data_IF_010251608301
#
_entry.id   IF_010251608301
#
_cell.length_a   1.000
_cell.length_b   1.000
_cell.length_c   1.000
_cell.angle_alpha   90.00
_cell.angle_beta   90.00
_cell.angle_gamma   90.00
#
_symmetry.space_group_name_H-M   'P 1'
#
loop_
_entity.id
_entity.type
_entity.pdbx_description
1 polymer ?
#
# COMPACT_ATOMS: atom_id res chain seq x y z
N UNK A 1 -1.00 5.84 49.87
CA UNK A 1 -0.79 7.07 48.92
C UNK A 1 0.46 7.48 48.25
N UNK A 2 0.82 6.96 46.73
CA UNK A 2 1.88 7.72 46.12
C UNK A 2 2.05 8.60 46.50
N UNK A 3 3.35 10.09 46.65
CA UNK A 3 3.45 11.14 46.67
C UNK A 3 3.50 11.40 45.60
N UNK A 4 2.35 12.68 44.96
CA UNK A 4 1.78 13.35 44.08
C UNK A 4 2.37 14.70 44.25
N UNK A 5 4.40 14.72 43.71
CA UNK A 5 4.90 15.84 43.50
C UNK A 5 4.65 16.54 42.08
N UNK A 6 4.76 18.07 42.41
CA UNK A 6 4.47 18.37 41.01
C UNK A 6 5.58 18.35 40.19
N UNK A 7 6.04 17.28 39.69
CA UNK A 7 7.15 17.15 38.42
C UNK A 7 6.81 17.51 37.19
N UNK A 8 6.79 19.01 37.47
CA UNK A 8 7.09 19.48 36.10
C UNK A 8 8.63 19.39 35.73
N UNK A 9 8.56 18.54 34.44
CA UNK A 9 9.79 17.94 33.98
C UNK A 9 10.47 19.23 33.73
N UNK A 10 11.80 19.24 33.87
CA UNK A 10 12.66 20.34 33.27
C UNK A 10 12.79 20.02 31.65
N UNK A 11 12.44 20.99 30.83
CA UNK A 11 12.17 20.55 29.67
C UNK A 11 13.56 20.47 28.99
N UNK A 12 14.55 21.25 29.25
CA UNK A 12 16.07 21.48 29.07
C UNK A 12 16.76 19.93 29.19
N UNK A 13 16.39 19.33 30.47
CA UNK A 13 16.87 17.71 30.45
C UNK A 13 16.16 17.08 29.64
N UNK A 14 14.71 16.93 29.24
CA UNK A 14 13.99 15.95 28.40
C UNK A 14 14.53 16.25 26.84
N UNK A 15 14.64 17.50 26.63
CA UNK A 15 15.22 17.47 24.83
C UNK A 15 16.73 17.14 24.77
N UNK A 16 18.01 17.65 26.02
CA UNK A 16 18.79 17.15 25.79
C UNK A 16 19.49 15.29 25.73
N UNK A 17 18.05 14.68 26.58
CA UNK A 17 17.81 13.09 26.22
C UNK A 17 17.21 12.97 24.90
N UNK A 18 16.29 13.65 24.36
CA UNK A 18 16.28 13.37 23.17
C UNK A 18 16.70 12.49 21.97
N UNK A 19 17.02 11.93 21.96
CA UNK A 19 17.83 10.90 20.31
C UNK A 19 17.34 11.71 18.95
N UNK A 20 18.24 12.51 18.17
CA UNK A 20 17.34 12.21 16.77
C UNK A 20 17.46 11.33 16.00
N UNK A 21 16.09 10.77 16.07
CA UNK A 21 15.30 9.76 14.85
C UNK A 21 15.78 10.57 13.41
N UNK A 22 17.05 9.42 13.01
CA UNK A 22 17.18 9.66 11.69
C UNK A 22 16.40 8.70 10.81
N UNK A 23 15.52 9.81 10.41
CA UNK A 23 14.61 8.92 9.28
C UNK A 23 15.64 9.10 8.35
N UNK A 24 15.36 7.72 7.84
CA UNK A 24 16.05 7.29 6.20
C UNK A 24 15.19 6.79 5.75
N UNK A 25 15.14 7.68 4.18
CA UNK A 25 13.92 7.60 3.20
C UNK A 25 14.48 6.77 1.95
N UNK A 26 14.06 5.25 1.84
CA UNK A 26 14.74 4.90 0.93
C UNK A 26 13.63 4.91 -0.20
N UNK A 27 14.57 5.34 -1.32
CA UNK A 27 14.00 5.67 -2.71
C UNK A 27 13.57 4.30 -3.72
N UNK A 28 12.85 3.43 -3.08
CA UNK A 28 12.51 2.23 -4.09
C UNK A 28 11.83 2.36 -5.11
N UNK A 29 12.51 2.24 -6.18
CA UNK A 29 12.02 2.46 -7.56
C UNK A 29 11.26 1.16 -7.78
N UNK A 30 9.78 1.27 -7.51
CA UNK A 30 8.99 0.11 -7.47
C UNK A 30 8.75 -0.96 -8.86
N UNK A 31 9.65 -1.47 -9.49
CA UNK A 31 9.59 -2.03 -10.36
C UNK A 31 8.36 -2.85 -10.44
N UNK A 32 7.31 -2.47 -10.69
CA UNK A 32 5.78 -3.88 -10.71
C UNK A 32 5.97 -4.72 -11.68
N UNK A 33 6.51 -4.67 -12.80
CA UNK A 33 6.87 -5.80 -13.57
C UNK A 33 7.92 -6.84 -13.20
N UNK A 34 8.66 -6.44 -12.73
CA UNK A 34 9.80 -7.49 -11.84
C UNK A 34 9.46 -8.20 -10.79
N UNK A 35 8.16 -7.52 -9.74
CA UNK A 35 7.90 -8.01 -8.92
C UNK A 35 6.66 -9.23 -9.70
N UNK A 36 5.86 -8.61 -10.95
CA UNK A 36 4.87 -9.53 -11.91
C UNK A 36 5.91 -10.94 -12.55
N UNK A 37 7.20 -11.09 -12.79
CA UNK A 37 7.55 -12.07 -13.93
C UNK A 37 7.85 -13.05 -12.22
N UNK A 38 7.92 -12.63 -11.29
CA UNK A 38 8.08 -13.96 -10.09
C UNK A 38 7.41 -14.79 -10.18
N UNK A 39 6.00 -14.51 -10.65
CA UNK A 39 4.88 -15.68 -10.47
C UNK A 39 4.63 -16.18 -11.97
N UNK A 40 4.64 -17.97 -11.97
CA UNK A 40 4.81 -18.74 -13.02
C UNK A 40 3.46 -18.78 -13.37
N UNK A 41 2.83 -18.30 -12.38
CA UNK A 41 0.75 -18.25 -12.60
C UNK A 41 0.36 -17.30 -12.52
N UNK A 42 -0.42 -16.64 -13.72
CA UNK A 42 -1.81 -15.34 -13.80
C UNK A 42 -2.42 -15.43 -12.35
N UNK A 43 -2.93 -17.00 -12.10
CA UNK A 43 -4.41 -17.19 -11.24
C UNK A 43 -2.98 -17.16 -9.98
N UNK A 44 -2.35 -17.49 -10.05
CA UNK A 44 -1.78 -17.19 -8.03
C UNK A 44 -0.74 -15.95 -8.02
N UNK A 45 -0.53 -15.15 -8.70
CA UNK A 45 -0.46 -13.45 -8.55
C UNK A 45 -1.80 -12.76 -8.54
N UNK A 46 -2.47 -12.83 -9.56
CA UNK A 46 -4.17 -12.62 -9.08
C UNK A 46 -4.79 -12.39 -7.73
N UNK A 47 -4.92 -14.23 -7.25
CA UNK A 47 -4.88 -14.12 -5.61
C UNK A 47 -4.54 -13.28 -5.01
N UNK A 48 -2.73 -13.36 -5.06
CA UNK A 48 -2.06 -12.38 -3.82
C UNK A 48 -2.42 -11.55 -3.69
N UNK A 49 -2.68 -10.89 -5.41
CA UNK A 49 -3.24 -8.94 -5.46
C UNK A 49 -4.15 -9.11 -4.58
N UNK A 50 -4.65 -9.77 -4.79
CA UNK A 50 -6.66 -9.98 -4.09
C UNK A 50 -6.15 -9.77 -2.79
N UNK A 51 -5.81 -10.61 -2.12
CA UNK A 51 -5.40 -10.80 -0.79
C UNK A 51 -4.51 -9.49 -0.31
N UNK A 52 -3.86 -8.88 -1.20
CA UNK A 52 -2.81 -7.73 -0.65
C UNK A 52 -3.63 -6.08 -0.51
N UNK A 53 -4.95 -6.16 -1.54
CA UNK A 53 -6.02 -5.08 -1.83
C UNK A 53 -7.10 -5.39 -0.39
N UNK A 54 -7.53 -6.48 -0.17
CA UNK A 54 -8.14 -6.90 1.14
C UNK A 54 -7.10 -6.34 2.56
N UNK A 55 -6.46 -7.03 2.31
CA UNK A 55 -5.40 -6.44 3.31
C UNK A 55 -5.63 -4.63 3.52
N UNK A 56 -5.19 -4.36 2.83
CA UNK A 56 -5.40 -2.66 2.74
C UNK A 56 -6.80 -1.85 2.98
N UNK A 57 -7.62 -2.86 2.27
CA UNK A 57 -9.01 -2.09 2.48
C UNK A 57 -9.15 -2.40 4.30
N UNK A 58 -8.78 -3.77 4.55
CA UNK A 58 -9.19 -4.03 6.13
C UNK A 58 -8.23 -2.85 6.83
N UNK A 59 -6.96 -2.49 6.83
CA UNK A 59 -6.11 -1.42 7.25
C UNK A 59 -6.78 -0.71 7.13
N UNK A 60 -7.68 0.17 6.32
CA UNK A 60 -8.11 1.18 6.32
C UNK A 60 -9.45 1.51 7.28
N UNK A 61 -10.26 0.51 7.03
CA UNK A 61 -11.77 0.24 7.02
C UNK A 61 -11.76 -0.80 8.55
N UNK A 62 -11.61 -0.23 9.58
CA UNK A 62 -11.70 -1.81 10.71
C UNK A 62 -12.67 -2.18 11.24
N UNK A 63 -13.69 -1.13 10.75
CA UNK A 63 -15.29 -1.72 10.79
C UNK A 63 -15.90 -2.41 9.59
N UNK A 64 -15.11 -2.97 8.93
CA UNK A 64 -15.67 -3.28 7.50
C UNK A 64 -14.46 -4.87 7.24
N UNK A 65 -13.64 -5.06 7.86
CA UNK A 65 -12.56 -6.16 7.73
C UNK A 65 -13.34 -7.36 7.28
N UNK A 66 -13.05 -7.76 6.28
CA UNK A 66 -13.05 -9.19 5.70
C UNK A 66 -12.39 -10.19 6.22
N UNK A 67 -12.60 -10.58 7.38
CA UNK A 67 -11.96 -12.10 8.03
C UNK A 67 -12.05 -13.08 7.37
N UNK A 68 -13.36 -13.60 5.82
CA UNK A 68 -13.22 -14.81 5.56
C UNK A 68 -11.55 -15.08 4.60
N UNK A 69 -12.05 -16.50 5.14
CA UNK A 69 -10.84 -17.38 4.40
C UNK A 69 -10.54 -17.80 3.09
N UNK A 70 -11.65 -16.93 2.23
CA UNK A 70 -11.97 -17.24 1.10
C UNK A 70 -11.76 -15.66 0.02
N UNK A 71 -11.28 -15.96 -0.55
CA UNK A 71 -11.74 -14.34 -1.63
C UNK A 71 -12.96 -14.52 -2.70
N UNK A 72 -13.91 -13.32 -2.16
CA UNK A 72 -14.64 -13.00 -3.13
C UNK A 72 -14.60 -13.39 -4.64
N UNK A 73 -15.48 -13.48 -5.97
CA UNK A 73 -15.24 -12.96 -7.14
C UNK A 73 -14.94 -11.48 -7.68
N UNK A 74 -15.82 -10.80 -6.54
CA UNK A 74 -15.77 -9.65 -6.83
C UNK A 74 -14.37 -9.03 -6.61
N UNK A 75 -13.51 -9.22 -5.81
CA UNK A 75 -11.95 -9.07 -5.12
C UNK A 75 -11.14 -9.74 -5.66
N UNK A 76 -11.65 -10.75 -6.67
CA UNK A 76 -10.27 -11.35 -7.94
C UNK A 76 -11.05 -10.66 -8.83
N UNK A 77 -11.89 -9.93 -9.44
CA UNK A 77 -12.12 -9.39 -10.09
C UNK A 77 -11.57 -7.66 -10.34
N UNK A 78 -11.75 -6.95 -9.35
CA UNK A 78 -11.04 -5.72 -8.70
C UNK A 78 -9.27 -5.96 -9.15
N UNK A 79 -8.58 -7.25 -8.44
CA UNK A 79 -7.46 -7.27 -8.65
C UNK A 79 -7.11 -6.84 -9.87
N UNK A 80 -7.77 -7.78 -10.84
CA UNK A 80 -7.96 -8.23 -12.06
C UNK A 80 -7.57 -6.99 -12.98
N UNK A 81 -8.66 -6.34 -12.94
CA UNK A 81 -8.90 -4.26 -13.62
C UNK A 81 -7.71 -3.78 -12.69
N UNK A 82 -7.12 -4.15 -11.15
CA UNK A 82 -5.87 -3.42 -10.72
C UNK A 82 -4.77 -3.63 -11.34
N UNK A 83 -4.30 -4.70 -12.01
CA UNK A 83 -3.31 -5.30 -12.46
C UNK A 83 -3.07 -4.73 -13.81
N UNK A 84 -4.54 -4.96 -14.62
CA UNK A 84 -4.57 -4.42 -15.95
C UNK A 84 -3.89 -3.24 -15.83
N UNK A 85 -4.54 -2.30 -15.05
CA UNK A 85 -4.22 -0.98 -14.91
C UNK A 85 -2.90 -0.61 -14.78
N UNK A 86 -2.10 -1.39 -13.94
CA UNK A 86 -1.02 -1.38 -13.19
C UNK A 86 0.17 -1.60 -15.03
N UNK A 87 -0.01 -2.61 -15.34
CA UNK A 87 0.82 -2.75 -16.45
C UNK A 87 0.34 -2.13 -17.70
N UNK A 88 -0.76 -1.35 -18.18
CA UNK A 88 -1.13 -0.47 -19.02
C UNK A 88 -0.14 0.68 -18.55
N UNK A 89 -0.76 1.20 -17.23
CA UNK A 89 0.40 2.53 -17.24
C UNK A 89 1.96 2.69 -17.16
N UNK A 90 2.90 0.97 -17.04
CA UNK A 90 3.74 0.79 -16.69
C UNK A 90 4.57 0.56 -17.98
N UNK A 91 3.51 0.28 -19.38
CA UNK A 91 4.27 -0.15 -20.85
C UNK A 91 3.67 1.36 -21.67
N UNK A 92 3.37 1.94 -21.41
CA UNK A 92 2.75 3.01 -21.95
C UNK A 92 3.24 4.61 -21.48
N UNK A 93 4.20 4.61 -20.08
CA UNK A 93 4.28 6.14 -19.23
C UNK A 93 5.42 6.41 -19.72
N UNK A 94 5.61 6.51 -21.14
CA UNK A 94 6.85 7.26 -22.18
C UNK A 94 6.21 7.72 -23.53
N UNK A 95 4.79 7.52 -23.94
CA UNK A 95 4.09 7.64 -24.98
C UNK A 95 3.03 8.73 -24.54
N UNK A 96 2.93 9.67 -25.00
CA UNK A 96 2.03 11.26 -25.10
C UNK A 96 1.12 10.93 -26.35
N UNK A 97 0.44 9.54 -26.11
CA UNK A 97 -0.16 8.88 -27.10
C UNK A 97 -1.52 9.42 -26.15
N UNK A 98 -2.69 10.18 -27.76
CA UNK A 98 -3.57 11.00 -26.84
C UNK A 98 -4.87 10.01 -26.49
N UNK A 99 -4.41 9.00 -26.96
CA UNK A 99 -5.76 7.67 -27.39
C UNK A 99 -6.04 7.14 -26.39
N UNK A 100 -4.99 7.07 -24.84
CA UNK A 100 -4.76 6.29 -24.12
C UNK A 100 -5.28 7.33 -22.71
N UNK A 101 -5.19 8.30 -23.02
CA UNK A 101 -6.15 8.96 -21.97
C UNK A 101 -7.58 8.70 -22.00
N UNK A 102 -7.94 8.38 -23.03
CA UNK A 102 -9.54 8.52 -22.69
C UNK A 102 -9.59 6.61 -21.53
N UNK A 103 -8.91 6.00 -21.01
CA UNK A 103 -9.20 5.12 -20.42
C UNK A 103 -8.40 5.24 -18.70
N UNK A 104 -8.28 6.51 -18.67
CA UNK A 104 -7.58 7.04 -17.50
C UNK A 104 -8.72 8.21 -16.25
N UNK A 105 -9.81 8.07 -17.09
CA UNK A 105 -10.89 8.66 -16.00
C UNK A 105 -12.15 8.43 -16.45
N UNK A 106 -12.37 7.16 -16.11
CA UNK A 106 -13.65 6.63 -16.06
C UNK A 106 -13.94 5.97 -15.22
N UNK A 107 -13.75 5.46 -14.03
CA UNK A 107 -14.69 4.70 -12.57
C UNK A 107 -14.22 5.20 -11.02
#
# INVERSE_FOLDING_TARGET
MWPISDLSPDKSVVNAEKRKSVVTSLVVSKNILEFLSRFSSYEKFLRVTAWIIRFCNNCKNKNIASLTNMLSAEELKEAEIKVMFIVQKSSFSSSNDEKLRYTICDR
#
